data_IF_607377639553
#
_entry.id   IF_607377639553
#
_cell.length_a   1.000
_cell.length_b   1.000
_cell.length_c   1.000
_cell.angle_alpha   90.00
_cell.angle_beta   90.00
_cell.angle_gamma   90.00
#
_symmetry.space_group_name_H-M   'P 1'
#
loop_
_entity.id
_entity.type
_entity.pdbx_description
1 polymer ?
#
# COMPACT_ATOMS: atom_id res chain seq x y z
N UNK A 1 -19.03 19.48 25.30
CA UNK A 1 -18.81 17.52 25.79
C UNK A 1 -20.14 16.99 25.07
N UNK A 2 -19.84 16.37 23.77
CA UNK A 2 -21.21 15.48 22.86
C UNK A 2 -21.69 14.49 24.32
N UNK A 3 -23.47 14.46 24.04
CA UNK A 3 -23.69 13.50 24.80
C UNK A 3 -23.43 12.28 24.40
N UNK A 4 -23.43 11.35 25.42
CA UNK A 4 -22.81 9.82 25.30
C UNK A 4 -24.21 8.96 24.27
N UNK A 5 -24.97 9.54 24.23
CA UNK A 5 -26.05 9.07 23.30
C UNK A 5 -25.59 8.98 21.92
N UNK A 6 -25.26 10.52 21.28
CA UNK A 6 -24.66 10.41 19.74
C UNK A 6 -23.11 9.82 19.94
N UNK A 7 -22.25 9.96 20.47
CA UNK A 7 -21.20 8.78 20.02
C UNK A 7 -21.35 7.35 20.00
N UNK A 8 -22.47 6.84 20.68
CA UNK A 8 -23.15 5.40 20.17
C UNK A 8 -23.68 5.15 18.90
N UNK A 9 -24.72 6.43 18.93
CA UNK A 9 -24.93 6.30 17.43
C UNK A 9 -24.20 6.46 16.64
N UNK A 10 -22.94 7.59 16.38
CA UNK A 10 -21.77 7.76 15.33
C UNK A 10 -21.23 6.67 15.20
N UNK A 11 -20.77 6.15 16.13
CA UNK A 11 -19.92 4.92 16.38
C UNK A 11 -20.63 3.29 15.23
N UNK A 12 -22.20 3.32 15.58
CA UNK A 12 -22.60 2.56 14.87
C UNK A 12 -23.04 2.93 13.29
N UNK A 13 -22.71 3.78 13.10
CA UNK A 13 -23.32 4.34 11.56
C UNK A 13 -21.49 4.69 11.04
N UNK A 14 -20.22 4.54 11.59
CA UNK A 14 -19.12 4.20 11.22
C UNK A 14 -19.23 3.34 10.97
N UNK A 15 -19.43 2.15 11.86
CA UNK A 15 -18.93 0.78 11.20
C UNK A 15 -19.79 0.24 10.62
N UNK A 16 -21.04 0.47 10.39
CA UNK A 16 -21.67 0.16 9.30
C UNK A 16 -21.25 0.63 7.86
N UNK A 17 -20.96 1.82 7.52
CA UNK A 17 -20.62 2.38 6.05
C UNK A 17 -18.75 1.96 6.23
N UNK A 18 -17.90 1.49 7.18
CA UNK A 18 -16.98 0.78 6.73
C UNK A 18 -16.97 -0.45 6.64
N UNK A 19 -17.84 -0.94 7.06
CA UNK A 19 -18.42 -2.81 6.45
C UNK A 19 -19.37 -2.97 5.37
N UNK A 20 -19.67 -1.98 5.02
CA UNK A 20 -20.08 -1.49 3.42
C UNK A 20 -18.45 -1.69 2.63
N UNK A 21 -18.08 -0.74 3.16
CA UNK A 21 -16.88 -0.13 1.85
C UNK A 21 -15.80 -1.30 1.99
N UNK A 22 -15.69 -1.89 3.10
CA UNK A 22 -14.39 -3.32 3.16
C UNK A 22 -15.34 -4.64 2.22
N UNK A 23 -16.78 -4.56 1.92
CA UNK A 23 -17.29 -5.78 0.42
C UNK A 23 -16.61 -5.20 -0.81
N UNK A 24 -15.85 -4.15 -0.74
CA UNK A 24 -15.91 -3.45 -2.03
C UNK A 24 -14.16 -3.43 -2.30
N UNK A 25 -13.61 -4.42 -1.32
CA UNK A 25 -12.33 -4.04 -0.90
C UNK A 25 -11.56 -5.52 -0.94
N UNK A 26 -10.25 -5.76 -2.12
CA UNK A 26 -9.98 -6.91 -2.48
C UNK A 26 -8.75 -6.94 -2.29
N UNK A 27 -7.58 -8.09 -1.25
CA UNK A 27 -6.71 -8.57 -1.54
C UNK A 27 -6.25 -8.88 -2.16
N UNK A 28 -5.30 -8.87 -3.19
CA UNK A 28 -4.98 -9.76 -3.88
C UNK A 28 -3.34 -10.10 -4.04
N UNK A 29 -3.16 -11.54 -3.40
CA UNK A 29 -1.93 -12.17 -3.15
C UNK A 29 -2.00 -12.89 -4.40
N UNK A 30 -1.18 -14.14 -4.09
CA UNK A 30 -1.42 -15.31 -4.81
C UNK A 30 -2.82 -16.32 -4.63
N UNK A 31 -3.82 -15.62 -3.95
CA UNK A 31 -5.05 -15.90 -4.38
C UNK A 31 -5.53 -14.39 -3.93
N UNK A 32 -7.09 -14.44 -4.23
CA UNK A 32 -7.86 -13.01 -4.51
C UNK A 32 -8.59 -13.42 -3.24
N UNK A 33 -8.53 -12.37 -2.35
CA UNK A 33 -9.20 -12.30 -1.25
C UNK A 33 -10.14 -11.09 -0.95
N UNK A 34 -11.44 -11.50 -0.76
CA UNK A 34 -12.68 -10.31 -0.01
C UNK A 34 -12.35 -9.68 1.36
N UNK A 35 -11.59 -8.56 1.68
CA UNK A 35 -11.82 -8.27 2.96
C UNK A 35 -13.34 -8.39 3.64
N UNK A 36 -14.34 -8.32 3.55
CA UNK A 36 -15.76 -8.34 4.17
C UNK A 36 -15.60 -9.66 4.10
N UNK A 37 -14.90 -10.86 3.83
CA UNK A 37 -14.71 -12.72 3.67
C UNK A 37 -16.79 -13.24 2.91
N UNK A 38 -17.19 -12.10 2.28
CA UNK A 38 -18.11 -12.44 2.19
C UNK A 38 -18.15 -13.13 0.74
N UNK A 39 -18.76 -14.20 -0.23
CA UNK A 39 -18.82 -14.67 -1.40
C UNK A 39 -19.10 -13.76 -2.31
N UNK A 40 -18.97 -12.58 -3.45
CA UNK A 40 -19.60 -11.72 -3.89
C UNK A 40 -18.99 -11.09 -4.90
N UNK A 41 -19.77 -11.38 -6.23
CA UNK A 41 -18.86 -11.02 -7.79
C UNK A 41 -18.87 -9.43 -7.60
N UNK A 42 -18.58 -8.87 -6.51
CA UNK A 42 -18.89 -7.72 -6.96
C UNK A 42 -17.42 -6.98 -7.37
N UNK A 43 -17.57 -6.09 -8.07
CA UNK A 43 -16.17 -5.53 -8.47
C UNK A 43 -14.99 -4.49 -7.51
N UNK A 44 -14.44 -4.87 -7.24
CA UNK A 44 -13.74 -3.97 -6.02
C UNK A 44 -13.45 -2.76 -6.44
N UNK A 45 -13.64 -1.65 -5.63
CA UNK A 45 -13.41 -0.57 -5.86
C UNK A 45 -12.13 -0.04 -5.03
N UNK A 46 -11.40 -1.06 -4.28
CA UNK A 46 -10.10 -0.85 -4.05
C UNK A 46 -9.77 -2.65 -4.08
N UNK A 47 -8.19 -2.06 -4.68
CA UNK A 47 -7.78 -3.49 -4.90
C UNK A 47 -6.15 -3.25 -3.89
N UNK A 48 -5.88 -4.29 -2.74
CA UNK A 48 -4.70 -4.15 -2.15
C UNK A 48 -3.40 -4.75 -2.94
N UNK A 49 -2.82 -4.91 -2.88
CA UNK A 49 -1.48 -5.52 -3.56
C UNK A 49 -0.74 -6.16 -3.11
N UNK A 50 -0.75 -7.29 -2.75
CA UNK A 50 0.42 -8.23 -2.23
C UNK A 50 1.42 -7.77 -2.89
N UNK A 51 2.87 -7.71 -1.30
CA UNK A 51 3.77 -7.44 -1.68
C UNK A 51 4.74 -8.38 -2.73
N UNK A 52 4.54 -9.42 -3.14
CA UNK A 52 5.33 -10.66 -4.08
C UNK A 52 4.69 -9.88 -5.31
N UNK A 53 3.92 -8.80 -5.26
CA UNK A 53 3.18 -8.68 -7.07
C UNK A 53 3.93 -6.89 -7.69
N UNK A 54 4.81 -6.62 -6.88
CA UNK A 54 5.83 -5.21 -7.24
C UNK A 54 7.60 -4.91 -6.51
N UNK A 55 8.11 -4.33 -7.43
CA UNK A 55 9.34 -3.56 -7.06
C UNK A 55 9.19 -2.31 -6.09
N UNK A 56 9.89 -2.39 -5.57
CA UNK A 56 9.86 -1.24 -4.08
C UNK A 56 11.24 -0.33 -5.00
N UNK A 57 10.95 0.90 -5.23
CA UNK A 57 12.09 2.39 -5.08
C UNK A 57 12.03 3.03 -4.63
N UNK A 58 12.88 3.73 -4.11
CA UNK A 58 12.46 5.32 -3.72
C UNK A 58 13.48 6.39 -4.11
N UNK A 59 13.00 8.06 -4.44
CA UNK A 59 14.04 8.53 -4.65
C UNK A 59 13.76 10.27 -4.43
N UNK A 60 14.91 10.70 -3.76
CA UNK A 60 14.58 11.88 -3.61
C UNK A 60 14.30 12.94 -4.43
N UNK A 61 13.45 14.15 -4.41
CA UNK A 61 13.35 14.91 -5.35
C UNK A 61 13.35 16.15 -4.72
N UNK A 62 14.31 17.62 -5.04
CA UNK A 62 13.51 18.86 -4.83
C UNK A 62 11.95 19.04 -4.03
N UNK A 63 11.52 19.75 -3.27
CA UNK A 63 10.57 20.48 -2.91
C UNK A 63 9.60 21.02 -4.00
N UNK A 64 9.20 20.39 -4.98
CA UNK A 64 8.68 21.19 -6.20
C UNK A 64 7.19 21.31 -5.63
N UNK A 65 6.77 21.96 -6.44
CA UNK A 65 5.24 21.81 -7.31
C UNK A 65 4.71 20.69 -7.72
N UNK A 66 3.64 20.44 -6.89
CA UNK A 66 3.09 19.04 -7.21
C UNK A 66 2.89 18.87 -9.44
N UNK A 67 2.77 20.21 -9.68
CA UNK A 67 2.34 19.86 -11.48
C UNK A 67 3.99 20.15 -12.02
N UNK A 68 5.06 20.48 -11.51
CA UNK A 68 6.24 20.12 -11.82
C UNK A 68 6.82 18.67 -11.41
N UNK A 69 6.46 18.51 -10.59
CA UNK A 69 7.00 17.30 -9.72
C UNK A 69 6.37 16.29 -10.94
N UNK A 70 4.77 16.14 -11.17
CA UNK A 70 4.15 15.44 -12.05
C UNK A 70 5.09 15.54 -13.40
N UNK A 71 5.13 16.53 -14.04
CA UNK A 71 6.16 16.51 -15.48
C UNK A 71 7.41 15.66 -15.27
N UNK A 72 7.84 15.63 -14.12
CA UNK A 72 9.56 14.94 -13.68
C UNK A 72 9.02 13.28 -13.90
N UNK A 73 7.99 13.27 -13.25
CA UNK A 73 7.82 11.64 -13.04
C UNK A 73 7.45 10.70 -14.46
N UNK A 74 6.41 11.61 -14.91
CA UNK A 74 6.01 11.66 -16.26
C UNK A 74 7.05 11.47 -17.45
N UNK A 75 7.82 11.89 -17.07
CA UNK A 75 9.43 11.82 -18.11
C UNK A 75 9.95 10.81 -17.33
N UNK A 76 10.21 10.63 -16.62
CA UNK A 76 10.95 9.16 -15.77
C UNK A 76 10.39 7.97 -16.17
N UNK A 77 8.83 7.74 -15.82
CA UNK A 77 8.15 6.71 -16.37
C UNK A 77 7.41 6.89 -17.50
N UNK A 78 8.10 7.39 -18.35
CA UNK A 78 7.75 7.15 -20.29
C UNK A 78 8.53 5.90 -20.33
N UNK A 79 7.65 5.25 -21.10
CA UNK A 79 7.70 4.08 -21.86
C UNK A 79 8.24 2.37 -20.40
N UNK A 80 8.16 2.73 -19.47
CA UNK A 80 8.26 2.45 -18.37
C UNK A 80 7.29 1.21 -18.03
N UNK A 81 7.51 0.17 -17.45
CA UNK A 81 6.52 -0.63 -16.56
C UNK A 81 5.49 0.08 -16.06
N UNK A 82 4.24 -0.68 -15.61
CA UNK A 82 3.20 0.18 -14.88
C UNK A 82 4.05 0.31 -13.69
N UNK A 83 3.79 1.54 -12.89
CA UNK A 83 4.57 2.38 -11.82
C UNK A 83 3.55 3.19 -10.76
N UNK A 84 2.91 2.32 -9.60
CA UNK A 84 1.91 3.32 -8.50
C UNK A 84 3.33 4.16 -8.18
N UNK A 85 3.23 5.86 -8.04
CA UNK A 85 3.85 6.31 -7.46
C UNK A 85 2.98 6.97 -6.19
N UNK A 86 4.05 7.06 -4.91
CA UNK A 86 3.67 7.73 -3.51
C UNK A 86 4.04 8.62 -3.06
N UNK A 87 3.78 10.52 -3.02
CA UNK A 87 4.30 11.23 -2.38
C UNK A 87 4.70 11.00 -1.43
N UNK A 88 5.80 11.19 -0.32
CA UNK A 88 5.83 11.36 0.90
C UNK A 88 5.33 12.83 1.45
N UNK A 89 5.22 13.31 2.42
CA UNK A 89 5.50 14.78 2.76
C UNK A 89 6.84 15.36 3.07
N UNK A 90 6.61 16.52 2.03
CA UNK A 90 8.21 17.40 2.09
C UNK A 90 8.66 17.76 3.84
N UNK A 91 9.94 17.32 3.67
CA UNK A 91 10.84 17.42 5.15
C UNK A 91 11.86 18.22 4.06
N UNK A 92 11.74 19.36 4.77
CA UNK A 92 12.82 20.76 4.68
C UNK A 92 12.62 20.76 2.91
N UNK A 93 13.90 21.07 1.98
CA UNK A 93 13.61 21.32 0.73
C UNK A 93 13.72 19.92 -0.08
N UNK A 94 13.30 18.65 0.28
CA UNK A 94 13.54 17.45 -0.34
C UNK A 94 11.78 17.33 -0.24
N UNK A 95 11.60 16.15 -0.56
CA UNK A 95 10.41 15.67 -0.80
C UNK A 95 10.38 14.04 -1.78
N UNK A 96 10.37 12.66 -0.22
CA UNK A 96 10.44 11.73 -0.94
C UNK A 96 9.18 10.98 -1.81
N UNK A 97 9.61 10.34 -3.00
CA UNK A 97 8.82 9.48 -3.59
C UNK A 97 9.35 8.38 -4.01
N UNK A 98 8.08 7.50 -3.48
CA UNK A 98 7.98 5.84 -3.35
C UNK A 98 7.21 5.37 -4.80
N UNK A 99 7.82 4.28 -5.13
CA UNK A 99 7.45 3.79 -6.66
C UNK A 99 7.43 2.62 -6.27
N UNK A 100 6.09 1.54 -6.88
CA UNK A 100 6.09 0.37 -6.98
C UNK A 100 5.86 0.10 -8.16
N UNK A 101 6.70 -0.48 -8.88
CA UNK A 101 6.73 -1.42 -10.15
C UNK A 101 5.97 -2.33 -10.17
N UNK A 102 4.48 -2.38 -10.91
CA UNK A 102 3.78 -3.55 -10.65
C UNK A 102 4.52 -4.84 -11.68
N UNK A 103 4.48 -6.15 -11.39
CA UNK A 103 4.77 -6.81 -12.73
C UNK A 103 4.35 -7.08 -13.22
N UNK A 104 3.92 -7.98 -14.84
CA UNK A 104 3.43 -7.74 -16.08
C UNK A 104 2.28 -8.22 -15.99
N UNK A 105 2.48 -9.60 -15.18
CA UNK A 105 1.35 -10.76 -15.69
C UNK A 105 0.39 -10.52 -14.61
N UNK A 106 0.62 -9.69 -13.22
CA UNK A 106 -0.36 -9.36 -12.35
C UNK A 106 -0.92 -8.00 -12.83
N UNK A 107 -0.51 -6.75 -13.58
CA UNK A 107 -1.71 -6.12 -14.33
C UNK A 107 -2.82 -7.26 -15.24
N UNK A 108 -1.88 -7.89 -15.97
CA UNK A 108 -3.16 -8.12 -17.07
C UNK A 108 -4.38 -9.14 -15.69
N UNK A 109 -4.11 -9.94 -14.74
CA UNK A 109 -5.35 -10.25 -13.85
C UNK A 109 -5.48 -9.54 -12.79
N UNK A 110 -5.33 -8.09 -12.72
CA UNK A 110 -6.00 -7.84 -11.32
C UNK A 110 -7.10 -7.33 -12.01
N UNK A 111 -8.33 -7.39 -11.24
CA UNK A 111 -9.66 -6.68 -11.67
C UNK A 111 -9.91 -5.35 -11.53
N UNK A 112 -10.72 -4.95 -12.33
CA UNK A 112 -11.57 -3.51 -12.39
C UNK A 112 -11.28 -3.30 -11.28
N UNK A 113 -10.55 -1.69 -11.20
CA UNK A 113 -10.68 -1.58 -9.64
C UNK A 113 -10.92 0.27 -9.51
N UNK A 114 -11.34 0.98 -8.86
CA UNK A 114 -10.94 2.57 -8.74
C UNK A 114 -9.21 2.58 -8.27
N UNK A 115 -8.82 2.04 -6.84
CA UNK A 115 -7.52 1.88 -6.76
C UNK A 115 -6.95 0.86 -6.21
N UNK A 116 -5.52 0.91 -6.39
CA UNK A 116 -4.47 -0.26 -6.14
C UNK A 116 -3.51 0.53 -5.19
N UNK A 117 -3.78 -0.01 -4.21
CA UNK A 117 -2.59 -0.12 -3.02
C UNK A 117 -1.78 -0.54 -2.87
N UNK A 118 -0.34 -0.69 -2.39
CA UNK A 118 0.65 -1.47 -2.26
C UNK A 118 0.37 -2.01 -0.50
N UNK A 119 0.26 -3.05 -0.43
CA UNK A 119 -0.05 -4.16 1.27
C UNK A 119 0.81 -3.51 2.03
N UNK A 120 2.37 -2.90 1.23
CA UNK A 120 3.11 -2.41 2.47
C UNK A 120 3.09 -1.27 3.13
N UNK A 121 2.59 -0.18 2.03
CA UNK A 121 1.65 0.99 2.49
C UNK A 121 1.07 1.26 3.91
N UNK A 122 -0.21 0.00 4.11
CA UNK A 122 -1.38 -0.01 4.99
C UNK A 122 -0.43 -0.97 6.17
N UNK A 123 -0.12 -1.83 5.75
CA UNK A 123 0.50 -2.59 7.07
C UNK A 123 1.71 -1.35 7.62
N UNK A 124 2.30 -0.92 6.92
CA UNK A 124 3.69 -0.10 7.37
C UNK A 124 3.41 1.16 8.39
N UNK A 125 1.96 1.27 8.08
CA UNK A 125 1.19 2.58 8.91
C UNK A 125 0.56 1.94 10.18
N UNK A 126 0.77 0.45 10.08
CA UNK A 126 0.25 0.14 11.35
C UNK A 126 1.21 -0.49 12.64
N UNK A 127 2.79 -0.22 12.22
CA UNK A 127 3.64 0.09 12.77
C UNK A 127 4.23 1.57 13.55
N UNK A 128 4.62 1.35 14.60
CA UNK A 128 5.31 2.45 15.92
C UNK A 128 6.46 3.13 14.75
N UNK A 129 6.09 4.31 15.20
CA UNK A 129 7.54 4.85 14.60
C UNK A 129 8.67 4.42 14.97
N UNK A 130 10.27 4.05 14.31
CA UNK A 130 11.25 3.12 14.46
C UNK A 130 10.91 1.61 14.80
N UNK A 131 10.39 1.35 14.35
CA UNK A 131 9.71 -0.14 14.77
C UNK A 131 9.79 -1.13 13.09
N UNK A 132 9.85 -2.44 13.10
CA UNK A 132 9.78 -2.86 11.97
C UNK A 132 9.31 -4.39 12.07
N UNK A 133 9.11 -5.00 10.93
CA UNK A 133 8.11 -6.90 10.87
C UNK A 133 9.06 -7.43 10.07
N UNK A 134 8.75 -8.39 10.58
CA UNK A 134 9.16 -9.63 9.41
C UNK A 134 7.33 -10.45 9.65
N UNK A 135 6.77 -10.10 8.21
CA UNK A 135 5.63 -10.34 7.43
C UNK A 135 5.90 -11.77 6.85
N UNK A 136 5.21 -12.64 7.28
CA UNK A 136 5.31 -14.15 6.12
C UNK A 136 3.55 -14.65 6.03
N UNK A 137 3.07 -14.87 5.14
CA UNK A 137 2.19 -15.79 4.11
C UNK A 137 2.48 -16.67 3.52
N UNK A 138 2.01 -17.33 3.68
CA UNK A 138 2.05 -19.07 2.66
C UNK A 138 3.52 -19.05 2.45
N UNK A 139 3.94 -19.33 0.89
CA UNK A 139 5.26 -19.01 0.56
C UNK A 139 6.37 -17.20 0.40
N UNK A 140 5.36 -16.50 0.73
CA UNK A 140 5.80 -15.16 0.53
C UNK A 140 6.36 -14.64 2.14
N UNK A 141 7.51 -14.29 2.02
CA UNK A 141 8.43 -13.54 3.37
C UNK A 141 9.38 -11.94 3.30
N UNK A 142 8.80 -11.26 3.80
CA UNK A 142 9.22 -9.94 3.75
C UNK A 142 9.32 -9.14 4.81
N UNK A 143 10.38 -8.21 5.19
CA UNK A 143 10.37 -7.03 5.68
C UNK A 143 9.60 -5.83 5.67
N UNK A 144 9.33 -5.32 6.57
CA UNK A 144 8.42 -4.20 6.55
C UNK A 144 8.76 -3.16 7.47
N UNK A 145 9.20 -1.65 7.23
CA UNK A 145 9.56 -0.68 8.41
C UNK A 145 8.05 0.15 8.23
N UNK A 146 8.35 0.97 9.74
CA UNK A 146 7.62 2.10 9.36
C UNK A 146 7.62 2.87 8.23
N UNK A 147 6.36 3.36 8.28
CA UNK A 147 6.08 4.33 6.70
C UNK A 147 6.22 3.83 5.90
N UNK A 148 6.12 2.39 5.91
CA UNK A 148 5.64 1.34 4.50
C UNK A 148 6.55 0.98 3.46
N UNK A 149 7.99 1.51 3.44
CA UNK A 149 8.71 0.44 2.84
C UNK A 149 8.87 -0.90 3.23
N UNK A 150 9.21 -1.66 2.12
CA UNK A 150 9.52 -3.07 2.58
C UNK A 150 10.57 -3.85 1.63
N UNK A 151 10.76 -4.83 2.02
CA UNK A 151 12.71 -5.74 1.48
C UNK A 151 11.96 -7.60 2.12
N UNK A 152 11.46 -7.55 0.66
CA UNK A 152 11.23 -9.27 0.21
C UNK A 152 12.79 -10.03 0.87
N UNK A 153 12.36 -10.85 1.42
CA UNK A 153 13.65 -11.86 2.48
C UNK A 153 14.36 -12.70 1.09
N UNK A 154 15.48 -12.77 1.04
CA UNK A 154 16.35 -14.14 0.56
C UNK A 154 17.34 -13.54 0.23
N UNK A 155 18.12 -14.48 0.11
CA UNK A 155 20.04 -14.81 0.24
C UNK A 155 20.41 -14.02 1.08
N UNK A 156 21.41 -12.90 0.83
CA UNK A 156 22.26 -12.51 2.67
C UNK A 156 20.98 -12.15 3.23
N UNK A 157 19.45 -11.27 2.58
CA UNK A 157 18.85 -10.60 3.71
C UNK A 157 17.67 -11.55 3.82
N UNK A 158 18.78 -13.26 4.76
CA UNK A 158 18.00 -13.66 5.60
C UNK A 158 18.28 -13.74 6.89
N UNK A 159 19.24 -13.04 7.28
CA UNK A 159 19.75 -12.18 8.82
C UNK A 159 19.00 -10.95 9.06
N UNK A 160 18.34 -11.02 10.04
CA UNK A 160 17.41 -10.09 10.27
C UNK A 160 18.78 -9.03 10.87
N UNK A 161 19.55 -9.28 11.65
CA UNK A 161 20.41 -8.03 12.05
C UNK A 161 21.21 -7.20 10.84
N UNK A 162 21.57 -7.68 9.69
CA UNK A 162 21.70 -7.24 8.73
C UNK A 162 20.48 -6.35 8.09
N UNK A 163 19.57 -6.90 8.15
CA UNK A 163 18.26 -5.80 7.66
C UNK A 163 17.96 -4.57 8.32
N UNK A 164 18.28 -4.93 9.86
CA UNK A 164 18.17 -3.71 10.72
C UNK A 164 19.13 -3.38 10.55
N UNK A 165 20.40 -3.44 10.13
CA UNK A 165 21.43 -2.27 9.92
C UNK A 165 21.42 -1.29 8.88
N UNK A 166 20.39 -2.16 7.81
CA UNK A 166 20.32 -1.63 6.59
C UNK A 166 19.44 -0.27 6.48
N UNK A 167 18.42 -0.81 7.26
CA UNK A 167 17.78 -0.07 7.36
C UNK A 167 17.51 1.54 8.59
N UNK A 168 19.24 1.13 9.32
CA UNK A 168 19.27 2.39 10.27
C UNK A 168 19.16 2.30 11.54
N UNK A 169 18.13 0.75 11.60
CA UNK A 169 17.58 0.04 12.85
C UNK A 169 19.07 -0.06 14.20
N UNK A 170 18.71 -0.31 15.42
CA UNK A 170 19.41 -0.90 16.12
C UNK A 170 19.28 -2.65 15.50
N UNK A 171 20.57 -3.40 15.42
CA UNK A 171 21.08 -4.41 14.90
C UNK A 171 19.87 -5.94 15.93
N UNK A 172 20.23 -5.06 17.43
CA UNK A 172 19.66 -5.56 18.77
C UNK A 172 18.08 -5.92 18.79
N UNK A 173 17.37 -5.24 17.61
CA UNK A 173 16.24 -4.78 18.09
C UNK A 173 15.24 -6.02 16.97
N UNK A 174 14.84 -6.91 17.62
CA UNK A 174 13.77 -7.62 17.71
C UNK A 174 12.85 -7.16 16.16
N UNK A 175 12.15 -7.78 15.21
CA UNK A 175 11.23 -7.38 14.70
C UNK A 175 9.78 -8.12 15.20
N UNK A 176 8.57 -6.95 14.77
CA UNK A 176 7.68 -7.77 15.27
C UNK A 176 6.97 -8.89 14.20
N UNK A 177 6.67 -10.40 14.52
CA UNK A 177 6.35 -11.33 13.92
C UNK A 177 4.87 -11.53 13.48
N UNK A 178 4.70 -11.40 12.30
CA UNK A 178 3.60 -10.66 11.96
C UNK A 178 2.64 -11.88 10.92
N UNK A 179 2.47 -12.95 11.44
CA UNK A 179 2.32 -14.26 10.17
C UNK A 179 1.30 -14.70 10.49
N UNK A 180 0.86 -14.95 8.93
CA UNK A 180 -0.57 -15.88 8.20
C UNK A 180 -1.28 -14.68 8.15
N UNK A 181 -2.36 -15.07 6.58
CA UNK A 181 -3.45 -14.41 6.39
C UNK A 181 -4.09 -13.73 7.15
N UNK A 182 -4.75 -14.55 7.93
CA UNK A 182 -5.61 -13.70 9.65
C UNK A 182 -5.45 -12.35 9.64
N UNK A 183 -4.02 -12.32 10.28
CA UNK A 183 -3.94 -11.72 11.18
C UNK A 183 -3.43 -9.71 10.00
N UNK A 184 -2.74 -10.73 8.80
CA UNK A 184 -3.18 -9.47 7.66
C UNK A 184 -3.84 -8.90 7.60
N UNK A 185 -5.05 -9.80 6.82
CA UNK A 185 -6.58 -9.16 6.99
C UNK A 185 -7.02 -8.25 7.92
N UNK A 186 -6.81 -8.74 9.12
CA UNK A 186 -7.44 -7.73 10.36
C UNK A 186 -6.54 -6.39 10.50
N UNK A 187 -5.25 -6.38 10.26
CA UNK A 187 -4.30 -5.26 10.40
C UNK A 187 -4.71 -4.27 8.79
N UNK A 188 -4.85 -5.10 7.46
CA UNK A 188 -5.21 -4.10 6.59
C UNK A 188 -6.54 -3.31 6.41
N UNK A 189 -7.82 -4.36 6.99
CA UNK A 189 -8.86 -3.36 7.36
C UNK A 189 -9.06 -2.27 8.39
N UNK A 190 -8.06 -2.80 9.27
CA UNK A 190 -7.59 -1.52 10.39
C UNK A 190 -6.83 -0.67 9.68
N UNK A 191 -5.96 -0.03 9.24
CA UNK A 191 -5.16 0.87 8.36
C UNK A 191 -5.89 1.57 7.07
N UNK A 192 -6.68 0.76 6.39
CA UNK A 192 -7.69 1.26 5.52
C UNK A 192 -8.18 2.39 5.67
N UNK A 193 -9.39 2.59 6.80
CA UNK A 193 -9.91 4.01 6.73
C UNK A 193 -9.15 4.86 6.93
N UNK A 194 -7.63 4.62 7.50
CA UNK A 194 -6.85 5.49 8.04
C UNK A 194 -6.19 6.01 7.20
N UNK A 195 -5.55 5.76 5.82
CA UNK A 195 -5.45 6.15 4.53
C UNK A 195 -5.54 7.93 4.24
N UNK A 196 -4.03 8.52 3.98
CA UNK A 196 -4.17 9.84 4.12
C UNK A 196 -4.75 9.89 2.87
N UNK A 197 -5.71 11.21 2.33
CA UNK A 197 -5.94 11.75 1.35
C UNK A 197 -5.09 12.01 -0.10
N UNK A 198 -3.93 11.84 0.37
CA UNK A 198 -2.65 12.23 -0.50
C UNK A 198 -2.46 10.49 -1.08
N UNK A 199 -2.55 9.65 -0.46
CA UNK A 199 -2.37 8.51 -0.40
C UNK A 199 -3.32 7.92 -1.65
N UNK A 200 -4.46 8.11 -0.92
CA UNK A 200 -5.92 7.72 -2.05
C UNK A 200 -5.52 8.52 -3.52
N UNK A 201 -5.15 9.54 -3.09
CA UNK A 201 -5.22 9.93 -5.01
C UNK A 201 -3.74 9.25 -5.80
N UNK A 202 -2.86 9.12 -4.95
CA UNK A 202 -1.66 8.45 -5.66
C UNK A 202 -1.81 7.05 -6.17
N UNK A 203 -2.81 6.22 -5.32
CA UNK A 203 -2.63 4.88 -5.41
C UNK A 203 -3.78 5.06 -6.52
N UNK A 204 -4.58 6.33 -7.05
CA UNK A 204 -5.60 5.60 -8.28
C UNK A 204 -5.55 4.60 -9.46
N UNK A 205 -6.40 3.80 -9.75
CA UNK A 205 -5.93 3.35 -10.76
C UNK A 205 -5.67 3.67 -12.28
N UNK A 206 -4.66 3.86 -12.42
CA UNK A 206 -4.62 4.69 -14.13
C UNK A 206 -4.54 3.75 -15.23
N UNK A 207 -4.51 2.42 -15.08
CA UNK A 207 -4.09 0.94 -15.96
C UNK A 207 -5.25 1.41 -16.55
N UNK A 208 -4.94 0.97 -18.44
CA UNK A 208 -6.33 1.36 -19.48
C UNK A 208 -7.38 0.03 -18.77
N UNK A 209 -7.66 -0.61 -17.97
CA UNK A 209 -8.69 -1.12 -17.21
C UNK A 209 -9.71 -0.34 -16.67
N UNK A 210 -9.46 0.76 -15.71
CA UNK A 210 -9.85 1.82 -14.56
C UNK A 210 -11.09 2.31 -15.12
N UNK A 211 -12.09 2.54 -14.36
CA UNK A 211 -13.25 3.44 -14.20
C UNK A 211 -12.57 4.70 -15.06
N UNK A 212 -12.69 4.87 -16.44
CA UNK A 212 -12.30 5.59 -17.13
C UNK A 212 -12.26 7.29 -17.05
N UNK A 213 -12.01 7.93 -15.99
CA UNK A 213 -11.64 8.70 -15.59
C UNK A 213 -9.73 9.53 -16.17
N UNK A 214 -9.08 8.82 -16.54
CA UNK A 214 -7.92 8.91 -16.78
C UNK A 214 -7.49 7.68 -18.23
N UNK A 215 -8.25 8.02 -19.24
CA UNK A 215 -8.05 7.02 -20.46
C UNK A 215 -7.52 8.01 -21.54
N UNK A 216 -6.70 8.97 -21.29
CA UNK A 216 -5.84 10.08 -21.77
C UNK A 216 -4.31 10.03 -21.48
N UNK A 217 -3.58 9.53 -22.70
CA UNK A 217 -2.28 9.75 -22.74
C UNK A 217 -1.56 8.12 -22.24
N UNK A 218 -1.59 7.25 -21.96
CA UNK A 218 -0.46 6.26 -22.22
C UNK A 218 -0.35 5.63 -23.60
N UNK A 219 0.20 6.24 -24.12
CA UNK A 219 0.96 6.22 -25.84
C UNK A 219 2.06 5.24 -25.13
N UNK A 220 2.60 3.51 -25.85
CA UNK A 220 3.43 3.47 -25.89
C UNK A 220 4.79 3.88 -26.44
#
# INVERSE_FOLDING_TARGET
MMPLKTQAIMSRVVKAVTDRFLRHVTWHTSASINLARSPGDHYPLVVILGREHYSERSKSYPALQRRDLQKVLDGELAGGPPTLVLLDPVKGDQRQVRFYTLQPDVVESLPRSLFIVPESVLLGMQLPAESWAEVQRQNYRYYLFAGGSSQPAGGALENRELVAMAAGLDPGQEPEEWHGSELLQRRLRQALPALPALTWWSCRNRARRGFGIDGIAWKP
#
